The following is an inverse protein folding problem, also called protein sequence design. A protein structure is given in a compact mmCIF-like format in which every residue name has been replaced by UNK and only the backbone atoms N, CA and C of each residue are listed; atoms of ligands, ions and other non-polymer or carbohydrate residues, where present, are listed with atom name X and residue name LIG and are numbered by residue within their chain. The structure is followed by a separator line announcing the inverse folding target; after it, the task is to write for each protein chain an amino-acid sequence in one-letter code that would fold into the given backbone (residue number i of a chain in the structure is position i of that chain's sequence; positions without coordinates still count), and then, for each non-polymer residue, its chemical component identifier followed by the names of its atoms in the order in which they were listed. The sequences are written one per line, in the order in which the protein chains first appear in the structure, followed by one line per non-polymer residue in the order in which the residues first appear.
data_IF_226061055441
#
_entry.id   IF_226061055441
#
_cell.length_a   1.000
_cell.length_b   1.000
_cell.length_c   1.000
_cell.angle_alpha   90.00
_cell.angle_beta   90.00
_cell.angle_gamma   90.00
#
_symmetry.space_group_name_H-M   'P 1'
#
loop_
_entity.id
_entity.type
_entity.pdbx_description
1 polymer ?
#
# COMPACT_ATOMS: atom_id res chain seq x y z
N UNK A 1 -22.10 -10.47 -19.71
CA UNK A 1 -21.29 -10.09 -17.72
C UNK A 1 -22.16 -9.02 -17.45
N UNK A 2 -22.56 -8.81 -16.41
CA UNK A 2 -23.54 -7.43 -15.89
C UNK A 2 -22.26 -5.96 -15.99
N UNK A 3 -22.49 -4.96 -16.32
CA UNK A 3 -21.82 -4.13 -17.22
C UNK A 3 -22.58 -2.74 -16.15
N UNK A 4 -21.42 -1.91 -14.90
CA UNK A 4 -21.71 -1.18 -14.32
C UNK A 4 -21.28 0.54 -14.69
N UNK A 5 -21.53 1.40 -14.61
CA UNK A 5 -21.75 2.73 -14.99
C UNK A 5 -20.51 3.29 -13.34
N UNK A 6 -18.82 3.77 -13.71
CA UNK A 6 -18.11 4.31 -12.62
C UNK A 6 -18.16 5.45 -13.50
N UNK A 7 -18.35 6.65 -12.34
CA UNK A 7 -17.96 8.12 -13.02
C UNK A 7 -16.97 9.02 -11.82
N UNK A 8 -16.17 9.29 -12.56
CA UNK A 8 -15.09 9.93 -11.88
C UNK A 8 -14.74 11.77 -12.54
N UNK A 9 -14.96 12.61 -11.47
CA UNK A 9 -14.66 13.72 -11.88
C UNK A 9 -13.20 14.14 -11.63
N UNK A 10 -12.24 14.87 -12.29
CA UNK A 10 -11.50 15.42 -11.85
C UNK A 10 -11.14 16.53 -12.70
N UNK A 11 -10.48 17.29 -12.11
CA UNK A 11 -10.23 18.62 -12.27
C UNK A 11 -9.37 19.10 -13.95
N UNK A 12 -10.04 20.25 -14.47
CA UNK A 12 -9.74 20.15 -16.53
C UNK A 12 -8.24 20.06 -16.47
N UNK A 13 -7.39 20.49 -15.88
CA UNK A 13 -5.67 20.63 -16.15
C UNK A 13 -5.22 19.11 -15.61
N UNK A 14 -5.76 18.63 -14.66
CA UNK A 14 -5.02 17.14 -14.04
C UNK A 14 -5.63 16.21 -15.33
N UNK A 15 -7.15 16.46 -16.07
CA UNK A 15 -7.47 15.76 -17.36
C UNK A 15 -6.68 15.94 -18.19
N UNK A 16 -6.75 17.33 -18.80
CA UNK A 16 -5.39 17.11 -19.97
C UNK A 16 -4.46 16.71 -19.90
N UNK A 17 -4.05 16.92 -18.35
CA UNK A 17 -1.82 16.46 -18.88
C UNK A 17 -2.28 15.19 -18.74
N UNK A 18 -3.25 14.20 -17.78
CA UNK A 18 -3.10 12.80 -18.06
C UNK A 18 -3.63 12.44 -19.48
N UNK A 19 -4.52 12.46 -20.40
CA UNK A 19 -4.89 12.30 -21.39
C UNK A 19 -3.35 12.52 -21.98
N UNK A 20 -2.43 13.95 -22.19
CA UNK A 20 -1.99 13.65 -23.03
C UNK A 20 -0.75 12.91 -23.14
N UNK A 21 -0.37 12.19 -21.72
CA UNK A 21 0.20 11.25 -21.42
C UNK A 21 -0.01 10.00 -21.77
N UNK A 22 -1.28 9.47 -21.51
CA UNK A 22 -2.15 8.66 -21.82
C UNK A 22 -1.88 8.25 -23.14
N UNK A 23 -1.78 9.30 -23.77
CA UNK A 23 -1.72 9.22 -25.68
C UNK A 23 -0.46 8.81 -26.60
N UNK A 24 0.53 9.30 -25.28
CA UNK A 24 1.83 8.93 -25.67
C UNK A 24 2.04 7.09 -25.93
N UNK A 25 1.01 6.52 -24.62
CA UNK A 25 0.98 4.63 -24.82
C UNK A 25 -0.30 4.36 -25.14
N UNK A 26 -1.05 5.05 -26.28
CA UNK A 26 -1.78 4.85 -26.89
C UNK A 26 -3.59 4.36 -25.92
N UNK A 27 -3.41 4.94 -24.96
CA UNK A 27 -4.12 4.66 -24.17
C UNK A 27 -5.13 5.89 -23.74
N UNK A 28 -6.23 5.75 -23.88
CA UNK A 28 -7.66 6.60 -23.22
C UNK A 28 -7.64 6.53 -22.05
N UNK A 29 -7.79 7.50 -20.56
CA UNK A 29 -7.87 7.58 -19.71
C UNK A 29 -8.60 6.36 -18.82
N UNK A 30 -10.31 6.03 -19.57
CA UNK A 30 -10.89 5.12 -19.32
C UNK A 30 -10.19 3.55 -19.16
N UNK A 31 -9.30 3.36 -20.52
CA UNK A 31 -8.27 2.08 -20.03
C UNK A 31 -7.47 2.19 -18.95
N UNK A 32 -6.71 3.26 -19.55
CA UNK A 32 -6.00 3.24 -17.81
C UNK A 32 -6.39 2.93 -16.66
N UNK A 33 -7.62 3.67 -16.53
CA UNK A 33 -8.27 3.67 -15.07
C UNK A 33 -8.84 1.71 -15.10
N UNK A 34 -8.86 1.37 -15.98
CA UNK A 34 -9.50 -0.63 -16.20
C UNK A 34 -8.34 -1.17 -15.91
N UNK A 35 -7.46 -1.13 -16.59
CA UNK A 35 -5.79 -1.53 -15.72
C UNK A 35 -5.08 -1.56 -14.74
N UNK A 36 -5.80 0.07 -14.06
CA UNK A 36 -5.41 0.43 -12.51
C UNK A 36 -6.27 -0.63 -11.99
N UNK A 37 -7.67 -0.53 -12.24
CA UNK A 37 -8.25 -1.72 -11.25
C UNK A 37 -7.93 -3.09 -11.36
N UNK A 38 -7.72 -3.18 -12.78
CA UNK A 38 -7.30 -5.14 -12.83
C UNK A 38 -6.14 -5.22 -12.02
N UNK A 39 -5.32 -4.36 -12.10
CA UNK A 39 -3.94 -4.91 -11.18
C UNK A 39 -4.50 -4.71 -9.79
N UNK A 40 -5.26 -4.22 -9.34
CA UNK A 40 -5.32 -4.10 -7.84
C UNK A 40 -6.37 -5.82 -7.51
N UNK A 41 -7.12 -5.68 -8.15
CA UNK A 41 -8.00 -7.16 -8.06
C UNK A 41 -6.82 -8.35 -8.17
N UNK A 42 -6.06 -8.28 -8.72
CA UNK A 42 -4.93 -9.28 -9.01
C UNK A 42 -4.04 -9.16 -8.27
N UNK A 43 -3.41 -7.97 -7.71
CA UNK A 43 -2.56 -8.43 -6.98
C UNK A 43 -2.43 -7.96 -5.66
N UNK A 44 -3.85 -7.69 -4.85
CA UNK A 44 -3.91 -7.17 -3.72
C UNK A 44 -3.72 -6.21 -3.42
N UNK A 45 -2.66 -5.04 -4.14
CA UNK A 45 -1.97 -4.56 -3.61
C UNK A 45 -2.24 -2.82 -4.71
N UNK A 46 -2.19 -1.73 -4.13
CA UNK A 46 -2.50 -0.30 -4.74
C UNK A 46 -1.12 -0.43 -5.59
N UNK A 47 -1.05 -0.35 -6.91
CA UNK A 47 0.47 -0.08 -7.79
C UNK A 47 0.83 1.55 -7.72
N UNK A 48 0.68 1.54 -6.79
CA UNK A 48 0.94 3.27 -6.74
C UNK A 48 2.60 3.60 -5.64
N UNK A 49 3.69 4.19 -6.10
CA UNK A 49 4.70 4.26 -5.40
C UNK A 49 4.07 5.50 -4.56
N UNK A 50 4.60 4.65 -3.16
CA UNK A 50 3.98 5.36 -1.72
C UNK A 50 5.64 6.43 -1.05
N UNK A 51 6.39 6.18 -2.01
CA UNK A 51 7.78 6.77 -1.90
C UNK A 51 8.32 8.43 -1.27
N UNK A 52 7.21 8.99 -1.60
CA UNK A 52 7.07 10.51 -0.80
C UNK A 52 7.39 10.40 0.74
N UNK A 53 6.83 9.44 1.50
CA UNK A 53 6.92 8.95 2.74
C UNK A 53 8.88 8.31 2.73
N UNK A 54 9.52 8.71 2.31
CA UNK A 54 10.70 8.55 2.56
C UNK A 54 11.12 8.68 3.70
N UNK A 55 10.50 10.10 4.16
CA UNK A 55 10.75 10.63 5.61
C UNK A 55 9.49 9.87 6.13
N UNK A 56 8.72 9.13 6.18
CA UNK A 56 8.22 8.05 7.11
C UNK A 56 8.85 7.95 8.57
N UNK A 57 8.96 9.00 9.37
CA UNK A 57 8.96 8.40 10.81
C UNK A 57 9.05 7.14 11.04
N UNK A 58 9.58 6.19 10.97
CA UNK A 58 9.43 4.80 11.81
C UNK A 58 8.65 5.31 12.68
N UNK A 59 7.47 4.03 13.06
CA UNK A 59 7.16 4.51 14.43
C UNK A 59 8.07 4.65 15.55
N UNK A 60 7.99 5.48 16.39
CA UNK A 60 9.10 5.24 17.13
C UNK A 60 9.13 4.06 17.95
N UNK A 61 7.96 3.55 18.54
CA UNK A 61 7.61 2.61 18.73
C UNK A 61 8.29 0.90 18.39
N UNK A 62 8.35 1.16 17.15
CA UNK A 62 8.50 0.13 16.48
C UNK A 62 10.25 0.05 16.32
N UNK A 63 10.59 1.17 16.26
CA UNK A 63 12.21 1.74 16.18
C UNK A 63 12.90 1.07 17.86
N UNK A 64 12.53 1.56 18.68
CA UNK A 64 12.59 0.64 20.07
C UNK A 64 12.51 -0.24 20.06
N UNK A 65 11.42 -1.06 19.64
CA UNK A 65 11.32 -2.48 19.79
C UNK A 65 12.09 -3.44 19.10
N UNK A 66 12.65 -2.73 17.86
CA UNK A 66 13.83 -3.52 16.90
C UNK A 66 14.74 -3.12 17.80
N UNK A 67 15.76 -2.29 18.33
CA UNK A 67 16.49 -2.09 19.14
C UNK A 67 16.76 -2.78 20.46
N UNK A 68 15.50 -3.02 21.03
CA UNK A 68 15.70 -3.87 22.24
C UNK A 68 15.39 -5.43 22.11
N UNK A 69 15.11 -6.13 20.95
CA UNK A 69 15.38 -6.73 20.08
C UNK A 69 17.13 -7.34 20.02
N UNK A 70 17.61 -6.36 19.24
CA UNK A 70 19.04 -6.42 18.69
C UNK A 70 19.75 -6.10 20.00
N UNK A 71 19.26 -5.60 21.00
CA UNK A 71 20.15 -5.54 22.18
C UNK A 71 20.24 -7.02 23.68
N UNK A 72 19.42 -7.94 22.88
CA UNK A 72 18.76 -8.90 23.48
C UNK A 72 17.94 -8.48 25.23
N UNK A 73 17.31 -7.51 24.95
CA UNK A 73 16.63 -7.09 25.90
C UNK A 73 14.80 -7.73 25.43
N UNK A 74 14.82 -8.75 25.16
CA UNK A 74 13.61 -9.46 24.91
C UNK A 74 13.10 -10.45 26.31
N UNK A 75 12.10 -10.81 26.31
CA UNK A 75 11.65 -11.68 27.12
C UNK A 75 11.68 -13.20 26.70
N UNK A 76 11.99 -14.04 27.11
CA UNK A 76 12.52 -15.20 26.39
C UNK A 76 11.90 -16.50 27.21
N UNK A 77 11.14 -17.33 26.44
CA UNK A 77 10.22 -18.07 27.03
C UNK A 77 11.03 -19.41 26.04
N UNK A 78 11.17 -20.40 27.18
CA UNK A 78 11.39 -21.60 27.45
C UNK A 78 10.26 -22.81 26.65
N UNK A 79 8.91 -22.19 26.07
CA UNK A 79 8.40 -23.19 25.18
C UNK A 79 7.48 -22.32 24.62
N UNK A 80 6.67 -22.67 23.94
CA UNK A 80 5.48 -22.26 22.75
C UNK A 80 4.30 -21.60 23.34
N UNK A 81 4.05 -22.76 24.73
CA UNK A 81 2.72 -22.90 25.47
C UNK A 81 3.26 -21.43 26.32
N UNK A 82 4.07 -21.68 26.90
CA UNK A 82 4.58 -19.97 27.70
C UNK A 82 4.55 -18.94 26.56
N UNK A 83 4.95 -18.66 25.97
CA UNK A 83 5.05 -17.84 24.75
C UNK A 83 3.09 -17.85 24.35
N UNK A 84 2.62 -18.25 24.39
CA UNK A 84 1.23 -18.23 23.75
C UNK A 84 -0.08 -17.46 25.22
N UNK A 85 0.57 -18.30 26.42
CA UNK A 85 0.14 -17.61 27.97
C UNK A 85 0.53 -16.24 28.01
N UNK A 86 1.43 -15.81 27.70
CA UNK A 86 2.22 -14.46 28.26
C UNK A 86 1.72 -13.12 26.99
N UNK A 87 0.91 -13.58 25.49
CA UNK A 87 0.51 -13.12 24.46
C UNK A 87 -1.07 -13.24 25.01
N UNK A 88 -1.73 -13.69 25.62
CA UNK A 88 -2.84 -14.06 25.05
C UNK A 88 -3.58 -13.69 26.77
N UNK A 89 -2.73 -12.64 27.87
CA UNK A 89 -3.32 -11.98 28.84
C UNK A 89 -3.02 -10.70 28.30
#
# INVERSE_FOLDING_TARGET
MATSNFNMRLDVQTKQQLDSILAGYGLTTAQAFKLFANQIIKTKKVPLSFDFLTDYEKNPVTMQAIDDARNGNLERFSSIDELMQAISE
#
